data_IF_644841573730
#
_entry.id   IF_644841573730
#
_cell.length_a   1.000
_cell.length_b   1.000
_cell.length_c   1.000
_cell.angle_alpha   90.00
_cell.angle_beta   90.00
_cell.angle_gamma   90.00
#
_symmetry.space_group_name_H-M   'P 1'
#
loop_
_entity.id
_entity.type
_entity.pdbx_description
1 polymer ?
#
# COMPACT_ATOMS: atom_id res chain seq x y z
N UNK A 1 18.13 -11.29 -18.12
CA UNK A 1 16.73 -12.18 -16.86
C UNK A 1 16.14 -11.24 -17.17
N UNK A 2 14.91 -12.06 -17.30
CA UNK A 2 13.71 -11.35 -16.78
C UNK A 2 13.66 -10.46 -16.11
N UNK A 3 13.12 -9.31 -15.83
CA UNK A 3 12.94 -8.14 -15.04
C UNK A 3 11.48 -8.43 -14.30
N UNK A 4 11.39 -9.11 -13.34
CA UNK A 4 9.73 -9.34 -12.27
C UNK A 4 8.88 -8.01 -12.24
N UNK A 5 7.69 -8.25 -12.37
CA UNK A 5 6.78 -7.24 -12.81
C UNK A 5 5.41 -7.65 -11.42
N UNK A 6 5.39 -6.74 -10.58
CA UNK A 6 4.45 -6.79 -9.49
C UNK A 6 3.63 -5.51 -9.48
N UNK A 7 2.19 -5.74 -8.93
CA UNK A 7 1.26 -4.76 -9.15
C UNK A 7 0.45 -4.35 -7.73
N UNK A 8 0.51 -3.05 -7.40
CA UNK A 8 -0.61 -3.34 -6.11
C UNK A 8 -1.13 -2.07 -5.70
N UNK A 9 -1.38 -1.39 -4.78
CA UNK A 9 -2.53 -0.51 -4.26
C UNK A 9 -2.29 0.17 -3.10
N UNK A 10 -2.15 1.72 -3.71
CA UNK A 10 -1.57 2.57 -2.49
C UNK A 10 -3.09 3.13 -2.08
N UNK A 11 -3.60 2.83 -1.16
CA UNK A 11 -4.81 2.91 -0.30
C UNK A 11 -4.72 4.01 0.96
N UNK A 12 -5.32 5.03 0.60
CA UNK A 12 -5.15 6.71 1.34
C UNK A 12 -6.62 6.73 2.22
N UNK A 13 -6.30 6.82 3.57
CA UNK A 13 -7.57 7.06 4.46
C UNK A 13 -7.62 8.13 5.47
N UNK A 14 -7.89 9.13 5.32
CA UNK A 14 -8.05 10.44 6.64
C UNK A 14 -6.17 10.34 6.72
N UNK A 15 -5.41 10.74 6.05
CA UNK A 15 -3.97 11.35 5.77
C UNK A 15 -3.62 9.75 6.77
N UNK A 16 -3.54 8.81 6.45
CA UNK A 16 -3.43 7.32 6.84
C UNK A 16 -2.67 6.69 5.41
N UNK A 17 -1.93 5.43 5.39
CA UNK A 17 -2.04 4.49 4.29
C UNK A 17 -1.74 3.12 4.74
N UNK A 18 -2.75 2.65 3.84
CA UNK A 18 -2.70 1.11 4.27
C UNK A 18 -1.50 0.59 3.77
N UNK A 19 -1.12 -0.37 4.95
CA UNK A 19 0.29 -1.14 4.70
C UNK A 19 -0.21 -2.29 5.21
N UNK A 20 0.28 -3.41 4.80
CA UNK A 20 0.75 -5.27 5.13
C UNK A 20 2.06 -5.61 5.62
N UNK A 21 1.97 -6.35 6.83
CA UNK A 21 2.95 -6.61 7.25
C UNK A 21 3.34 -8.21 6.20
N UNK A 22 4.13 -8.40 6.27
CA UNK A 22 4.09 -10.14 5.52
C UNK A 22 5.06 -10.67 6.74
N UNK A 23 4.93 -12.22 6.17
CA UNK A 23 5.66 -13.29 6.76
C UNK A 23 6.42 -14.41 6.16
N UNK A 24 5.84 -14.03 4.76
CA UNK A 24 7.12 -14.46 3.40
C UNK A 24 8.47 -14.71 3.84
N UNK A 25 8.67 -15.86 3.47
CA UNK A 25 10.29 -16.28 3.24
C UNK A 25 11.36 -14.96 3.03
N UNK A 26 11.95 -14.33 3.52
CA UNK A 26 12.89 -13.85 2.96
C UNK A 26 12.36 -11.77 3.22
N UNK A 27 11.00 -12.20 3.41
CA UNK A 27 10.67 -10.54 3.45
C UNK A 27 9.67 -10.68 5.17
N UNK A 28 10.16 -11.22 5.87
CA UNK A 28 9.75 -11.97 7.38
C UNK A 28 10.29 -10.36 8.21
N UNK A 29 9.10 -9.89 8.45
CA UNK A 29 9.05 -8.00 9.53
C UNK A 29 9.12 -7.00 8.36
N UNK A 30 8.81 -6.91 7.23
CA UNK A 30 8.67 -6.00 6.60
C UNK A 30 7.60 -5.27 5.95
N UNK A 31 7.17 -4.50 5.94
CA UNK A 31 5.63 -3.94 5.40
C UNK A 31 5.77 -2.83 4.26
N UNK A 32 4.63 -2.87 3.92
CA UNK A 32 4.62 -2.67 2.26
C UNK A 32 3.27 -2.32 1.92
N UNK A 33 2.79 -1.77 0.88
CA UNK A 33 1.51 -1.87 0.13
C UNK A 33 0.77 -3.22 -0.26
N UNK A 34 -0.43 -3.46 -0.22
CA UNK A 34 -0.64 -4.98 -1.12
C UNK A 34 -0.53 -5.06 -2.41
N UNK A 35 0.19 -5.99 -2.29
CA UNK A 35 1.05 -5.89 -4.08
C UNK A 35 1.15 -7.38 -4.52
N UNK A 36 1.26 -7.94 -5.33
CA UNK A 36 1.85 -9.26 -6.12
C UNK A 36 1.78 -9.54 -7.12
N UNK A 37 2.27 -10.62 -8.28
CA UNK A 37 2.85 -10.75 -9.49
C UNK A 37 1.58 -10.57 -10.30
N UNK A 38 2.10 -10.44 -11.57
CA UNK A 38 1.23 -9.89 -12.39
C UNK A 38 1.17 -11.21 -13.37
N UNK A 39 -0.27 -11.89 -13.61
CA UNK A 39 -0.50 -13.00 -14.44
C UNK A 39 -0.33 -12.84 -15.99
N UNK A 40 0.22 -13.48 -16.69
CA UNK A 40 -0.04 -13.48 -18.05
C UNK A 40 -1.31 -12.93 -18.55
N UNK A 41 -1.28 -12.15 -19.35
CA UNK A 41 -2.90 -12.11 -20.02
C UNK A 41 -3.43 -10.77 -19.36
N UNK A 42 -3.23 -10.74 -17.82
CA UNK A 42 -3.43 -9.46 -16.97
C UNK A 42 -3.13 -8.03 -17.34
N UNK A 43 -4.44 -6.97 -16.85
CA UNK A 43 -3.68 -5.64 -17.07
C UNK A 43 -2.55 -5.21 -15.78
N UNK A 44 -1.70 -4.43 -15.37
CA UNK A 44 -1.24 -4.00 -14.64
C UNK A 44 -2.60 -3.81 -13.16
N UNK A 45 -3.68 -2.70 -13.89
CA UNK A 45 -4.27 -2.67 -12.79
C UNK A 45 -5.23 -3.57 -12.28
N UNK A 46 -5.60 -4.76 -13.43
CA UNK A 46 -6.47 -5.87 -12.75
C UNK A 46 -5.44 -6.65 -11.86
N UNK A 47 -4.33 -6.57 -11.72
CA UNK A 47 -3.54 -7.22 -10.72
C UNK A 47 -3.09 -6.91 -9.68
N UNK A 48 -3.24 -5.46 -9.47
CA UNK A 48 -3.51 -4.57 -8.05
C UNK A 48 -4.76 -4.86 -7.58
N UNK A 49 -5.35 -4.76 -7.98
CA UNK A 49 -7.05 -5.54 -7.54
C UNK A 49 -7.10 -7.01 -6.95
N UNK A 50 -6.12 -7.64 -8.11
CA UNK A 50 -6.64 -8.93 -7.54
C UNK A 50 -5.74 -9.16 -6.53
N UNK A 51 -4.74 -8.62 -6.50
CA UNK A 51 -3.78 -9.00 -5.16
C UNK A 51 -3.82 -8.48 -3.80
N UNK A 52 -4.68 -7.07 -3.87
CA UNK A 52 -5.22 -6.61 -2.53
C UNK A 52 -6.23 -7.67 -2.38
N UNK A 53 -7.03 -7.90 -2.69
CA UNK A 53 -8.26 -8.69 -2.29
C UNK A 53 -7.61 -10.05 -2.00
N UNK A 54 -6.52 -10.88 -2.52
CA UNK A 54 -6.20 -11.83 -2.00
C UNK A 54 -5.23 -11.56 -0.79
N UNK A 55 -4.57 -10.89 -0.63
CA UNK A 55 -3.45 -10.56 0.73
C UNK A 55 -4.43 -9.85 2.09
N UNK A 56 -5.06 -8.68 1.45
CA UNK A 56 -5.69 -8.25 2.34
C UNK A 56 -7.36 -8.17 2.58
N UNK A 57 -8.21 -9.22 1.74
CA UNK A 57 -9.37 -9.18 1.88
C UNK A 57 -10.16 -8.05 1.26
N UNK A 58 -10.12 -7.08 0.43
CA UNK A 58 -10.24 -6.12 0.09
C UNK A 58 -10.63 -6.13 -1.36
N UNK A 59 -11.97 -5.73 -1.59
CA UNK A 59 -12.33 -5.80 -3.04
C UNK A 59 -12.68 -4.09 -3.58
N UNK A 60 -11.53 -3.18 -4.37
CA UNK A 60 -11.73 -2.09 -4.41
C UNK A 60 -12.23 -1.82 -5.65
N UNK A 61 -13.28 -0.88 -5.84
CA UNK A 61 -14.06 -0.61 -7.22
C UNK A 61 -12.90 0.26 -8.03
N UNK A 62 -13.29 -0.34 -9.16
CA UNK A 62 -12.29 0.44 -10.34
C UNK A 62 -12.66 1.89 -10.75
N UNK A 63 -13.70 2.75 -9.91
CA UNK A 63 -14.08 4.03 -10.11
C UNK A 63 -13.31 5.02 -8.65
N UNK A 64 -12.88 3.89 -7.41
CA UNK A 64 -12.30 4.71 -6.48
C UNK A 64 -10.36 4.72 -7.07
N UNK A 65 -10.49 4.04 -8.08
CA UNK A 65 -8.90 4.09 -8.38
C UNK A 65 -8.36 5.06 -9.23
N UNK A 66 -7.80 6.01 -8.60
CA UNK A 66 -6.78 7.07 -10.03
C UNK A 66 -6.09 5.98 -10.74
N UNK A 67 -6.91 6.12 -12.73
CA UNK A 67 -5.89 5.49 -13.20
C UNK A 67 -4.40 5.92 -13.41
N UNK A 68 -3.72 6.65 -13.11
CA UNK A 68 -2.49 7.38 -13.45
C UNK A 68 -1.79 6.45 -12.67
N UNK A 69 -0.81 5.67 -13.22
CA UNK A 69 0.33 4.52 -13.00
C UNK A 69 1.22 4.78 -12.42
N UNK A 70 2.00 4.43 -11.16
CA UNK A 70 3.18 4.49 -10.73
C UNK A 70 4.08 3.91 -11.01
N UNK A 71 5.14 3.49 -10.56
CA UNK A 71 6.16 2.45 -10.52
C UNK A 71 7.33 2.34 -9.28
N UNK A 72 7.90 1.67 -9.06
CA UNK A 72 8.91 2.20 -7.91
C UNK A 72 10.42 0.54 -8.78
N UNK A 73 11.11 0.29 -8.36
CA UNK A 73 12.21 -1.07 -8.78
C UNK A 73 12.58 -1.19 -7.16
N UNK A 74 12.54 -2.89 -7.15
CA UNK A 74 13.41 -3.04 -6.02
C UNK A 74 14.14 -4.07 -6.51
N UNK A 75 15.43 -4.11 -5.61
CA UNK A 75 16.70 -4.64 -5.80
C UNK A 75 16.27 -6.06 -5.58
N UNK A 76 16.63 -7.03 -6.24
CA UNK A 76 16.68 -8.39 -5.27
C UNK A 76 18.15 -9.02 -5.61
N UNK A 77 18.87 -9.76 -4.69
CA UNK A 77 19.91 -10.41 -5.12
C UNK A 77 19.67 -12.05 -5.83
N UNK A 78 18.57 -12.31 -5.78
CA UNK A 78 18.41 -13.76 -6.62
C UNK A 78 17.65 -13.52 -7.69
N UNK A 79 16.86 -12.20 -7.84
CA UNK A 79 15.78 -12.04 -9.19
C UNK A 79 16.74 -11.03 -9.98
N UNK A 80 17.79 -10.13 -9.64
CA UNK A 80 18.10 -8.81 -9.96
C UNK A 80 17.16 -7.89 -9.85
N UNK A 81 16.48 -7.28 -11.03
CA UNK A 81 15.56 -5.98 -10.52
C UNK A 81 13.92 -6.29 -10.28
N UNK A 82 12.92 -5.39 -10.05
CA UNK A 82 11.70 -5.93 -9.59
C UNK A 82 11.02 -4.85 -10.01
N UNK A 83 9.93 -4.56 -10.90
CA UNK A 83 9.20 -3.11 -10.99
C UNK A 83 7.95 -3.62 -10.47
N UNK A 84 7.55 -2.88 -9.90
CA UNK A 84 6.27 -2.81 -8.65
C UNK A 84 5.68 -1.13 -9.59
N UNK A 85 4.49 -1.66 -10.27
CA UNK A 85 3.10 -0.54 -10.75
C UNK A 85 2.20 -0.31 -9.27
N UNK A 86 2.09 1.16 -9.16
CA UNK A 86 0.96 0.97 -8.40
C UNK A 86 0.30 2.12 -8.62
N UNK A 87 -1.15 1.93 -8.14
CA UNK A 87 -2.19 3.27 -8.36
C UNK A 87 -2.91 3.62 -7.09
N UNK A 88 -2.93 4.87 -7.08
CA UNK A 88 -3.37 5.28 -5.51
C UNK A 88 -4.76 5.27 -5.85
N UNK A 89 -5.26 4.60 -4.21
CA UNK A 89 -6.83 4.76 -4.19
C UNK A 89 -7.62 5.97 -2.60
N UNK A 90 -7.87 6.87 -2.99
CA UNK A 90 -8.33 7.35 -1.74
C UNK A 90 -9.42 7.16 -1.69
N UNK A 91 -9.97 7.06 -0.52
CA UNK A 91 -11.38 6.72 0.29
C UNK A 91 -11.85 7.86 1.30
N UNK A 92 -12.79 8.71 1.46
CA UNK A 92 -13.31 9.43 2.66
C UNK A 92 -13.89 8.90 3.81
N UNK A 93 -14.50 7.15 3.22
CA UNK A 93 -14.70 6.29 4.44
C UNK A 93 -14.47 5.34 4.19
N UNK A 94 -14.00 4.43 5.48
CA UNK A 94 -13.75 2.77 5.21
C UNK A 94 -14.92 1.94 4.66
N UNK A 95 -16.23 2.28 5.04
CA UNK A 95 -17.21 1.18 4.56
C UNK A 95 -17.57 1.15 3.07
N UNK A 96 -16.99 2.00 2.33
CA UNK A 96 -16.30 2.58 0.51
C UNK A 96 -15.45 0.72 0.05
N UNK A 97 -15.00 0.42 1.05
CA UNK A 97 -14.04 -0.72 0.83
C UNK A 97 -14.14 -1.75 1.81
N UNK A 98 -15.48 -1.69 2.84
CA UNK A 98 -15.73 -2.86 3.54
C UNK A 98 -14.95 -3.48 4.73
N UNK A 99 -14.45 -2.14 5.13
CA UNK A 99 -13.91 -1.95 6.62
C UNK A 99 -15.12 -1.34 7.25
N UNK A 100 -14.60 -1.36 8.98
CA UNK A 100 -15.49 -0.66 9.45
C UNK A 100 -13.82 0.08 10.59
N UNK A 101 -13.02 -0.46 10.52
CA UNK A 101 -11.90 -0.09 11.54
C UNK A 101 -10.68 0.71 10.43
N UNK A 102 -9.69 1.31 11.32
CA UNK A 102 -8.39 0.96 10.49
C UNK A 102 -7.64 0.01 10.28
N UNK A 103 -7.82 -0.88 11.44
CA UNK A 103 -7.10 -2.66 11.20
C UNK A 103 -8.14 -3.12 10.13
N UNK A 104 -7.13 -3.89 9.23
CA UNK A 104 -8.10 -5.26 8.88
C UNK A 104 -8.29 -6.35 9.70
N UNK A 105 -9.68 -6.73 9.34
CA UNK A 105 -10.00 -7.88 10.49
C UNK A 105 -9.07 -9.22 9.98
N UNK A 106 -8.34 -10.12 10.86
CA UNK A 106 -7.59 -11.18 10.93
C UNK A 106 -8.04 -12.24 9.43
N UNK A 107 -9.18 -12.37 10.05
CA UNK A 107 -9.73 -13.05 8.99
C UNK A 107 -10.44 -13.27 7.26
N UNK A 108 -9.77 -11.66 7.23
CA UNK A 108 -9.32 -11.13 5.88
C UNK A 108 -8.31 -11.65 5.05
N UNK A 109 -7.05 -11.48 5.85
CA UNK A 109 -5.99 -11.39 5.73
C UNK A 109 -5.42 -13.17 5.12
N UNK A 110 -4.88 -13.19 4.35
CA UNK A 110 -4.01 -14.66 3.72
C UNK A 110 -2.97 -14.66 4.70
N UNK A 111 -3.34 -15.75 5.67
CA UNK A 111 -2.19 -15.44 6.80
C UNK A 111 -0.33 -16.70 6.56
N UNK A 112 -0.41 -17.01 5.45
CA UNK A 112 0.31 -17.60 4.74
C UNK A 112 1.48 -16.16 4.53
N UNK A 113 1.11 -14.87 3.97
CA UNK A 113 1.98 -14.11 3.36
C UNK A 113 1.96 -13.17 4.31
N UNK A 114 0.44 -12.79 4.88
CA UNK A 114 0.56 -11.32 5.67
C UNK A 114 -0.34 -11.90 7.15
N UNK A 115 0.30 -11.40 8.10
CA UNK A 115 -0.16 -11.33 9.31
C UNK A 115 -0.64 -10.33 10.01
N UNK A 116 -0.73 -8.86 9.07
CA UNK A 116 -1.35 -7.94 10.04
C UNK A 116 -1.54 -6.78 8.76
N UNK A 117 -2.48 -6.20 8.32
CA UNK A 117 -3.07 -5.08 7.90
C UNK A 117 -3.71 -3.58 8.54
N UNK A 118 -3.20 -2.59 8.37
CA UNK A 118 -3.96 -1.64 8.74
C UNK A 118 -3.48 -0.50 8.00
N UNK A 119 -4.71 0.67 8.18
CA UNK A 119 -3.73 2.14 8.09
C UNK A 119 -2.91 3.03 8.69
N UNK A 120 -1.88 3.50 8.61
CA UNK A 120 -0.88 4.12 9.44
C UNK A 120 -0.63 5.55 8.84
N UNK A 121 -0.51 6.27 9.82
CA UNK A 121 0.29 8.15 9.67
C UNK A 121 1.18 7.74 9.33
N UNK A 122 1.91 9.11 8.64
CA UNK A 122 3.15 9.48 8.04
C UNK A 122 4.02 9.08 8.92
N UNK A 123 3.98 8.80 10.03
CA UNK A 123 5.17 8.72 10.92
C UNK A 123 5.44 7.28 11.31
N UNK A 124 4.33 6.35 11.23
CA UNK A 124 4.51 5.07 11.67
C UNK A 124 4.30 4.39 10.22
N UNK A 125 3.96 4.66 9.52
CA UNK A 125 4.46 4.23 7.92
C UNK A 125 5.66 4.51 7.55
N UNK A 126 6.51 5.56 7.93
CA UNK A 126 7.78 5.62 7.39
C UNK A 126 8.54 5.29 8.13
N UNK A 127 8.33 4.80 9.37
CA UNK A 127 9.01 3.91 10.57
C UNK A 127 9.15 2.55 9.76
N UNK A 128 8.01 2.17 9.75
CA UNK A 128 7.84 0.46 9.13
C UNK A 128 8.36 -0.01 7.93
N UNK A 129 7.92 1.36 7.53
CA UNK A 129 7.75 0.68 5.50
C UNK A 129 9.29 0.12 5.01
N UNK A 130 9.13 -0.83 4.51
CA UNK A 130 10.94 -0.96 3.83
C UNK A 130 10.98 -0.27 3.00
N UNK A 131 12.14 -0.17 2.62
CA UNK A 131 13.40 0.24 2.17
C UNK A 131 12.85 0.96 0.87
N UNK A 132 12.59 0.19 -0.38
CA UNK A 132 12.47 0.03 -1.45
C UNK A 132 10.79 0.94 -1.71
N UNK A 133 10.25 0.77 -0.61
CA UNK A 133 9.42 2.04 -0.89
C UNK A 133 8.81 2.88 0.02
N UNK A 134 9.88 3.74 0.38
CA UNK A 134 9.93 4.65 0.52
C UNK A 134 9.47 5.62 -0.51
N UNK A 135 10.44 5.70 -1.41
CA UNK A 135 9.95 6.67 -2.38
C UNK A 135 8.21 7.06 -2.55
N UNK A 136 7.94 5.29 -2.53
CA UNK A 136 5.79 5.89 -2.41
C UNK A 136 5.70 6.36 -1.56
N UNK A 137 5.78 6.73 -0.49
CA UNK A 137 5.35 7.50 0.70
C UNK A 137 5.71 8.85 0.35
N UNK A 138 6.88 9.51 -0.14
CA UNK A 138 7.65 10.81 -0.80
C UNK A 138 7.01 10.94 -1.52
N UNK A 139 6.35 10.50 -2.79
CA UNK A 139 5.28 10.83 -3.76
C UNK A 139 4.05 10.88 -3.29
N UNK A 140 3.58 10.16 -2.22
CA UNK A 140 2.20 10.42 -1.86
C UNK A 140 2.68 12.00 -0.94
N UNK A 141 3.04 12.27 -0.43
CA UNK A 141 3.63 13.51 0.47
C UNK A 141 3.77 14.81 -0.81
N UNK A 142 4.12 14.16 -2.02
CA UNK A 142 4.82 15.49 -2.85
C UNK A 142 3.34 15.79 -3.50
N UNK A 143 2.10 15.07 -3.44
CA UNK A 143 0.99 14.59 -4.14
C UNK A 143 -0.29 15.73 -3.18
N UNK A 144 0.13 15.85 -2.09
CA UNK A 144 -0.89 16.09 -0.58
C UNK A 144 -1.83 15.57 -0.48
N UNK A 145 -1.25 13.52 -0.77
CA UNK A 145 -2.79 13.04 -0.37
C UNK A 145 -2.01 12.33 1.42
N UNK A 146 -0.69 12.72 1.61
CA UNK A 146 -0.59 12.78 3.31
C UNK A 146 0.42 13.54 3.83
N UNK A 147 0.26 14.16 4.77
CA UNK A 147 1.12 14.87 5.41
C UNK A 147 1.43 14.97 6.52
N UNK A 148 3.09 15.91 7.12
CA UNK A 148 3.19 14.89 8.26
C UNK A 148 2.42 16.32 9.39
N UNK A 149 2.18 15.33 10.57
CA UNK A 149 0.63 15.59 11.26
C UNK A 149 1.46 16.20 12.21
N UNK A 150 2.52 16.47 12.57
CA UNK A 150 3.53 17.52 13.19
C UNK A 150 3.40 18.73 13.04
N UNK A 151 3.03 18.61 11.68
CA UNK A 151 2.55 20.58 11.13
C UNK A 151 0.91 20.97 11.18
N UNK A 152 -0.01 20.06 11.15
CA UNK A 152 -1.13 20.17 11.70
C UNK A 152 -1.44 20.04 13.03
N UNK A 153 -0.88 19.39 14.23
CA UNK A 153 -1.38 19.37 15.64
C UNK A 153 -0.43 20.76 16.26
N UNK A 154 0.65 21.30 15.62
CA UNK A 154 1.17 22.22 16.00
C UNK A 154 0.28 23.85 15.65
N UNK A 155 -0.93 23.57 14.65
CA UNK A 155 -1.37 25.23 14.56
C UNK A 155 -2.76 24.50 15.24
N UNK A 156 -3.38 23.38 15.60
CA UNK A 156 -4.37 23.32 15.79
C UNK A 156 -3.91 23.30 17.75
N UNK A 157 -2.92 23.50 17.89
CA UNK A 157 -2.32 23.59 19.46
C UNK A 157 -2.60 24.69 19.93
N UNK A 158 -2.32 25.93 19.29
CA UNK A 158 -1.98 27.07 19.01
C UNK A 158 -3.59 28.04 18.69
N UNK A 159 -4.88 26.95 18.30
CA UNK A 159 -5.59 27.94 18.15
C UNK A 159 -5.82 28.42 17.02
N UNK A 160 -4.45 28.37 15.83
CA UNK A 160 -4.35 28.89 14.66
C UNK A 160 -5.65 28.38 13.62
#
# INVERSE_FOLDING_TARGET
MKTKKSAGLAIIYDNKILLAHTTSRGWFGSYGIPKGGIDNGESNLDAAIRETKEEVGITIPKNLIDKTEHTFTVSTKKYGNKIVYYYVVQISNLSQIGLKDLKVPKKQLQLEEVDWAGFLDYREATKRIMKSQVVLINNMISKGLLEHETNILKFKDFGL
#
